data_IF_162457820270
#
_entry.id   IF_162457820270
#
_cell.length_a   1.000
_cell.length_b   1.000
_cell.length_c   1.000
_cell.angle_alpha   90.00
_cell.angle_beta   90.00
_cell.angle_gamma   90.00
#
_symmetry.space_group_name_H-M   'P 1'
#
loop_
_entity.id
_entity.type
_entity.pdbx_description
1 polymer ?
#
# COMPACT_ATOMS: atom_id res chain seq x y z
N UNK A 1 75.58 15.77 26.86
CA UNK A 1 75.18 16.72 25.84
C UNK A 1 74.33 15.73 25.01
N UNK A 2 72.77 16.18 24.98
CA UNK A 2 71.37 15.17 24.53
C UNK A 2 71.71 15.13 23.22
N UNK A 3 71.50 13.65 23.28
CA UNK A 3 71.06 12.98 21.81
C UNK A 3 69.48 13.34 21.52
N UNK A 4 69.29 13.91 20.60
CA UNK A 4 68.41 14.31 19.69
C UNK A 4 67.84 13.36 19.38
N UNK A 5 66.41 12.16 19.87
CA UNK A 5 66.00 11.56 18.87
C UNK A 5 64.74 12.19 17.93
N UNK A 6 65.28 12.14 16.82
CA UNK A 6 64.05 11.90 15.87
C UNK A 6 62.64 11.77 16.24
N UNK A 7 61.71 12.24 16.21
CA UNK A 7 60.30 11.88 16.40
C UNK A 7 59.95 11.42 14.55
N UNK A 8 59.88 10.42 14.26
CA UNK A 8 59.06 10.76 13.23
C UNK A 8 57.65 10.37 13.12
N UNK A 9 57.06 11.09 12.06
CA UNK A 9 55.86 11.39 12.04
C UNK A 9 54.67 10.20 11.88
N UNK A 10 53.84 9.87 12.90
CA UNK A 10 52.75 8.61 12.92
C UNK A 10 51.36 9.42 12.24
N UNK A 11 51.45 10.27 11.31
CA UNK A 11 50.57 10.99 10.49
C UNK A 11 49.59 10.16 9.10
N UNK A 12 50.88 9.06 8.60
CA UNK A 12 50.67 8.50 7.24
C UNK A 12 49.16 7.13 7.70
N UNK A 13 49.41 6.50 9.04
CA UNK A 13 48.11 5.97 9.35
C UNK A 13 46.79 6.52 9.36
N UNK A 14 46.79 7.76 9.46
CA UNK A 14 45.16 7.93 9.80
C UNK A 14 44.94 8.57 8.46
N UNK A 15 45.64 9.30 7.19
CA UNK A 15 45.26 9.31 6.05
C UNK A 15 45.00 8.36 5.25
N UNK A 16 44.90 6.92 5.09
CA UNK A 16 44.66 5.59 4.52
C UNK A 16 43.45 5.47 4.89
N UNK A 17 43.15 5.12 6.26
CA UNK A 17 41.76 5.05 6.77
C UNK A 17 40.92 5.70 6.20
N UNK A 18 40.72 7.46 6.47
CA UNK A 18 39.55 8.12 5.93
C UNK A 18 39.42 8.08 4.85
N UNK A 19 40.58 7.68 3.50
CA UNK A 19 40.57 7.41 2.24
C UNK A 19 39.62 6.41 1.79
N UNK A 20 39.04 5.07 2.70
CA UNK A 20 38.96 4.03 2.49
C UNK A 20 37.41 4.28 2.80
N UNK A 21 37.28 5.00 3.83
CA UNK A 21 35.86 5.28 4.48
C UNK A 21 34.96 6.31 3.70
N UNK A 22 36.12 7.08 2.82
CA UNK A 22 34.84 8.38 2.05
C UNK A 22 35.56 8.20 0.71
N UNK A 23 34.81 7.24 0.41
CA UNK A 23 34.80 6.83 -0.99
C UNK A 23 33.37 6.80 -1.85
N UNK A 24 33.00 7.34 -2.84
CA UNK A 24 32.05 7.32 -3.58
C UNK A 24 31.61 6.17 -4.28
N UNK A 25 32.69 5.24 -4.44
CA UNK A 25 32.56 3.97 -5.05
C UNK A 25 31.81 2.84 -4.19
N UNK A 26 30.88 2.30 -4.84
CA UNK A 26 30.18 0.81 -4.79
C UNK A 26 31.46 0.28 -3.88
N UNK A 27 31.30 -0.66 -2.83
CA UNK A 27 32.17 -1.66 -2.05
C UNK A 27 31.45 -3.27 -2.53
N UNK A 28 31.96 -3.96 -3.01
CA UNK A 28 31.31 -5.07 -3.33
C UNK A 28 32.10 -5.74 -2.17
N UNK A 29 31.18 -6.45 -1.79
CA UNK A 29 31.49 -7.68 -0.22
C UNK A 29 31.03 -9.51 -0.84
N UNK A 30 32.15 -9.82 -1.23
CA UNK A 30 32.14 -11.22 -1.72
C UNK A 30 32.29 -12.76 -0.60
N UNK A 31 32.49 -11.64 0.56
CA UNK A 31 33.19 -13.08 1.55
C UNK A 31 33.21 -11.68 2.45
N UNK A 32 33.24 -12.44 3.86
CA UNK A 32 33.30 -12.04 4.93
C UNK A 32 35.07 -11.30 4.87
N UNK A 33 35.66 -11.44 4.64
CA UNK A 33 37.04 -11.01 4.68
C UNK A 33 36.72 -9.75 4.23
N UNK A 34 36.23 -9.11 3.27
CA UNK A 34 35.85 -8.38 2.33
C UNK A 34 35.24 -7.27 3.11
N UNK A 35 34.31 -7.52 3.91
CA UNK A 35 34.12 -6.68 4.99
C UNK A 35 34.76 -5.91 5.85
N UNK A 36 36.17 -6.59 6.20
CA UNK A 36 36.99 -6.17 6.79
C UNK A 36 37.42 -5.19 6.64
N UNK A 37 36.84 -4.94 5.39
CA UNK A 37 37.54 -3.39 4.51
C UNK A 37 36.81 -2.35 4.79
N UNK A 38 35.73 -2.19 5.34
CA UNK A 38 35.05 -1.34 6.26
C UNK A 38 35.11 -1.46 7.38
N UNK A 39 35.77 -2.37 8.10
CA UNK A 39 35.31 -3.08 10.00
C UNK A 39 36.34 -1.83 10.43
N UNK A 40 37.00 -1.03 9.67
CA UNK A 40 37.77 -0.04 10.65
C UNK A 40 36.56 1.41 10.79
N UNK A 41 35.97 1.66 9.45
CA UNK A 41 34.99 2.53 9.34
C UNK A 41 33.94 2.62 10.36
N UNK A 42 33.67 3.84 10.76
CA UNK A 42 32.15 4.10 11.50
C UNK A 42 31.29 5.02 10.87
N UNK A 43 31.42 5.66 9.74
CA UNK A 43 30.91 6.20 8.69
C UNK A 43 31.57 5.60 7.48
N UNK A 44 30.48 5.09 6.41
CA UNK A 44 31.01 4.63 5.17
C UNK A 44 30.68 5.33 3.69
N UNK A 45 30.69 6.23 2.99
CA UNK A 45 30.33 7.50 2.48
C UNK A 45 29.70 6.71 1.21
N UNK A 46 30.36 5.33 0.60
CA UNK A 46 29.53 4.66 -0.94
C UNK A 46 28.62 4.25 -0.24
N UNK A 47 27.89 3.26 -1.52
CA UNK A 47 26.98 2.06 -1.17
C UNK A 47 28.05 0.81 -0.94
N UNK A 48 27.52 -0.23 -0.50
CA UNK A 48 27.53 -1.81 -0.11
C UNK A 48 26.86 -2.65 -1.38
N UNK A 49 27.59 -3.11 -2.38
CA UNK A 49 26.85 -4.37 -2.69
C UNK A 49 27.79 -5.65 -2.13
N UNK A 50 26.72 -6.95 -3.11
CA UNK A 50 26.80 -8.20 -2.50
C UNK A 50 26.52 -8.94 -3.57
N UNK A 51 27.43 -9.49 -4.65
CA UNK A 51 27.27 -10.10 -6.02
C UNK A 51 26.70 -11.53 -5.68
N UNK A 52 25.84 -12.05 -6.57
CA UNK A 52 24.91 -12.99 -7.19
C UNK A 52 25.76 -14.57 -6.44
N UNK A 53 26.61 -14.63 -7.05
CA UNK A 53 27.79 -15.29 -6.64
C UNK A 53 28.25 -15.41 -5.47
N UNK A 54 28.06 -16.23 -4.33
CA UNK A 54 28.55 -15.87 -3.01
C UNK A 54 29.89 -17.78 -2.43
N UNK A 55 29.73 -18.17 -3.69
CA UNK A 55 30.54 -19.83 -2.80
C UNK A 55 31.88 -19.48 -2.30
N UNK A 56 32.20 -18.07 -2.03
CA UNK A 56 33.53 -17.99 -0.76
C UNK A 56 32.54 -16.87 0.26
N UNK A 57 31.46 -17.29 0.71
CA UNK A 57 31.00 -16.90 2.07
C UNK A 57 30.59 -17.65 2.77
N UNK A 58 30.62 -18.84 2.48
CA UNK A 58 30.98 -20.16 3.67
C UNK A 58 31.51 -19.58 4.76
N UNK A 59 30.79 -19.48 5.77
CA UNK A 59 30.87 -19.45 7.36
C UNK A 59 31.55 -20.80 7.78
N UNK A 60 32.42 -20.90 8.80
CA UNK A 60 32.95 -22.09 8.86
C UNK A 60 32.03 -22.96 9.52
N UNK A 61 30.71 -22.99 9.52
CA UNK A 61 29.66 -23.77 10.00
C UNK A 61 28.75 -23.87 9.18
N UNK A 62 29.35 -23.75 7.62
CA UNK A 62 28.45 -24.67 5.80
C UNK A 62 27.33 -23.31 5.84
N UNK A 63 27.21 -22.32 6.30
CA UNK A 63 25.73 -21.46 6.03
C UNK A 63 26.30 -19.96 5.03
N UNK A 64 26.17 -19.74 4.06
CA UNK A 64 26.37 -18.83 3.52
C UNK A 64 26.15 -17.00 4.13
N UNK A 65 26.66 -16.50 5.30
CA UNK A 65 26.04 -16.06 5.95
C UNK A 65 27.45 -14.21 5.93
N UNK A 66 26.69 -13.89 5.84
CA UNK A 66 26.97 -12.34 5.69
C UNK A 66 27.23 -11.10 6.70
N UNK A 67 27.98 -11.08 7.92
CA UNK A 67 27.87 -9.64 8.70
C UNK A 67 29.45 -8.85 8.23
N UNK A 68 28.48 -7.74 8.71
CA UNK A 68 29.24 -6.22 8.58
C UNK A 68 29.30 -6.09 9.50
N UNK A 69 30.03 -5.53 10.48
CA UNK A 69 30.23 -4.90 11.57
C UNK A 69 30.89 -4.10 11.97
N UNK A 70 30.36 -3.28 13.42
CA UNK A 70 31.25 -1.91 13.42
C UNK A 70 30.93 -0.44 12.09
N UNK A 71 30.60 -0.80 11.35
CA UNK A 71 29.71 0.83 10.59
C UNK A 71 28.94 0.68 11.24
N UNK A 72 28.71 2.22 11.60
CA UNK A 72 27.54 2.86 12.15
C UNK A 72 26.55 3.45 11.10
N UNK A 73 27.04 4.18 10.13
CA UNK A 73 26.36 4.80 9.12
C UNK A 73 27.13 4.58 7.33
N UNK A 74 25.95 3.99 6.86
CA UNK A 74 26.55 4.25 5.45
C UNK A 74 25.19 5.43 4.55
N UNK A 75 26.10 6.40 4.14
CA UNK A 75 25.86 7.11 3.04
C UNK A 75 24.84 7.07 1.98
N UNK A 76 25.35 5.81 1.21
CA UNK A 76 24.89 5.36 -0.07
C UNK A 76 23.86 3.90 0.86
N UNK A 77 23.81 3.39 -0.35
CA UNK A 77 22.44 2.51 -0.52
C UNK A 77 23.60 0.85 0.34
N UNK A 78 22.82 0.08 0.57
CA UNK A 78 23.37 -1.40 0.79
C UNK A 78 22.40 -2.46 -0.16
N UNK A 79 22.77 -3.10 -1.44
CA UNK A 79 21.93 -3.34 -2.29
C UNK A 79 22.37 -4.69 -2.90
N UNK A 80 21.63 -6.03 -2.68
CA UNK A 80 21.90 -7.13 -3.00
C UNK A 80 20.74 -7.85 -3.83
N UNK A 81 21.50 -8.17 -5.31
CA UNK A 81 20.12 -9.05 -6.10
C UNK A 81 20.79 -10.09 -6.40
N UNK A 82 19.59 -11.46 -6.57
CA UNK A 82 19.78 -12.60 -6.91
C UNK A 82 21.15 -13.69 -6.40
N UNK A 83 21.41 -13.28 -5.14
CA UNK A 83 21.92 -13.93 -4.18
C UNK A 83 21.12 -15.17 -3.69
N UNK A 84 21.15 -16.07 -4.12
CA UNK A 84 19.85 -17.28 -4.39
C UNK A 84 20.09 -17.82 -2.80
N UNK A 85 21.49 -18.08 -3.06
CA UNK A 85 22.44 -18.65 -2.08
C UNK A 85 22.46 -18.11 -0.33
N UNK A 86 22.00 -17.01 -0.48
CA UNK A 86 22.43 -16.13 1.05
C UNK A 86 21.29 -16.36 2.03
N UNK A 87 22.06 -17.01 3.02
CA UNK A 87 21.11 -17.28 4.34
C UNK A 87 20.74 -16.47 5.03
N UNK A 88 21.77 -15.71 5.26
CA UNK A 88 21.50 -14.28 6.49
C UNK A 88 22.89 -13.57 6.20
N UNK A 89 21.73 -12.17 6.66
CA UNK A 89 22.73 -10.52 6.54
C UNK A 89 22.51 -10.50 7.71
N UNK A 90 23.56 -9.48 7.88
CA UNK A 90 23.46 -8.71 9.68
C UNK A 90 24.30 -7.33 9.72
N UNK A 91 24.27 -6.46 10.18
CA UNK A 91 24.96 -5.42 10.14
C UNK A 91 24.55 -5.07 12.03
N UNK A 92 25.70 -5.45 12.29
CA UNK A 92 25.63 -5.33 14.11
C UNK A 92 25.58 -3.82 14.54
N UNK A 93 25.62 -2.78 13.84
CA UNK A 93 26.12 -1.60 14.68
C UNK A 93 25.96 -0.54 14.19
N UNK A 94 24.77 -1.01 12.44
CA UNK A 94 24.27 0.01 11.81
C UNK A 94 23.12 0.30 12.05
N UNK A 95 23.02 1.98 12.35
CA UNK A 95 22.33 3.06 12.69
C UNK A 95 21.65 3.50 11.91
N UNK A 96 22.04 3.90 10.79
CA UNK A 96 21.60 4.81 9.17
C UNK A 96 22.18 4.23 8.27
N UNK A 97 21.25 4.14 7.13
CA UNK A 97 21.75 4.35 5.84
C UNK A 97 20.78 4.52 4.71
N UNK A 98 21.04 4.95 3.36
CA UNK A 98 20.21 5.52 2.49
C UNK A 98 19.42 4.86 1.82
N UNK A 99 19.62 3.46 1.87
CA UNK A 99 18.88 2.35 0.47
C UNK A 99 18.81 1.19 1.27
N UNK A 100 17.67 0.33 1.72
CA UNK A 100 18.02 -1.40 1.85
C UNK A 100 17.22 -1.67 0.57
N UNK A 101 18.39 -2.14 -0.09
CA UNK A 101 17.63 -2.85 -1.79
C UNK A 101 17.99 -4.43 -1.63
N UNK A 102 17.11 -5.44 -1.29
CA UNK A 102 16.71 -6.81 -1.25
C UNK A 102 16.35 -7.16 -2.61
N UNK A 103 16.62 -7.97 -3.48
CA UNK A 103 16.26 -8.49 -4.19
C UNK A 103 16.70 -10.15 -4.64
N UNK A 104 15.50 -10.78 -4.89
CA UNK A 104 15.58 -12.30 -5.34
C UNK A 104 16.61 -12.95 -4.12
N UNK A 105 16.38 -12.98 -3.17
CA UNK A 105 16.58 -13.59 -2.18
C UNK A 105 16.21 -14.96 -1.49
N UNK A 106 16.37 -15.84 -2.39
CA UNK A 106 15.09 -17.28 -2.08
C UNK A 106 15.19 -17.48 -1.11
N UNK A 107 15.80 -18.06 -0.36
CA UNK A 107 16.29 -18.61 0.99
C UNK A 107 17.32 -17.91 1.98
N UNK A 108 17.21 -16.51 1.84
CA UNK A 108 17.53 -15.42 3.07
C UNK A 108 16.43 -15.46 4.04
N UNK A 109 16.78 -16.02 5.19
CA UNK A 109 15.57 -16.83 6.30
C UNK A 109 16.02 -15.02 7.65
N UNK A 110 16.84 -14.49 7.34
CA UNK A 110 17.47 -13.92 8.66
C UNK A 110 18.05 -11.96 8.00
N UNK A 111 17.12 -10.89 8.69
CA UNK A 111 18.22 -10.19 8.44
C UNK A 111 17.77 -9.14 9.74
N UNK A 112 19.25 -9.02 9.85
CA UNK A 112 19.71 -8.32 11.30
C UNK A 112 19.82 -7.50 11.45
N UNK A 113 19.44 -6.06 11.80
CA UNK A 113 19.90 -4.94 11.68
C UNK A 113 19.04 -4.21 13.53
N UNK A 114 20.05 -4.73 14.36
CA UNK A 114 19.84 -4.75 15.54
C UNK A 114 20.10 -3.12 16.06
N UNK A 115 20.56 -2.40 15.71
CA UNK A 115 20.97 -0.65 16.09
C UNK A 115 19.75 0.28 14.94
N UNK A 116 19.37 -0.45 13.82
CA UNK A 116 18.74 0.31 12.64
C UNK A 116 18.25 1.61 13.79
N UNK A 117 18.02 2.68 12.66
CA UNK A 117 17.12 4.07 13.35
C UNK A 117 16.73 4.47 12.04
N UNK A 118 17.36 4.80 11.07
CA UNK A 118 17.18 5.68 10.18
C UNK A 118 17.23 5.00 8.72
N UNK A 119 16.34 4.68 7.77
CA UNK A 119 16.46 3.76 5.97
C UNK A 119 15.71 4.78 5.08
N UNK A 120 16.49 5.39 4.65
CA UNK A 120 16.08 6.44 3.64
C UNK A 120 14.87 5.78 2.88
N UNK A 121 14.82 4.16 2.38
CA UNK A 121 14.18 3.65 1.41
C UNK A 121 14.44 2.02 1.49
N UNK A 122 13.19 1.17 2.01
CA UNK A 122 13.10 0.18 2.17
C UNK A 122 12.64 -0.40 0.95
N UNK A 123 13.68 -1.35 0.12
CA UNK A 123 12.89 -2.23 -0.97
C UNK A 123 13.50 -3.63 -0.44
N UNK A 124 12.37 -4.07 -0.73
CA UNK A 124 12.10 -5.97 -0.52
C UNK A 124 11.52 -6.63 -1.12
N UNK A 125 11.93 -7.36 -2.26
CA UNK A 125 11.36 -8.08 -3.50
C UNK A 125 11.27 -9.39 -3.81
N UNK A 126 11.26 -10.56 -3.47
CA UNK A 126 11.44 -11.82 -4.07
C UNK A 126 12.28 -12.31 -2.72
N UNK A 127 11.89 -12.26 -1.40
CA UNK A 127 12.56 -13.10 -0.74
C UNK A 127 11.89 -14.04 0.15
N UNK A 128 11.33 -14.79 -0.26
CA UNK A 128 10.06 -15.75 0.75
C UNK A 128 10.47 -16.54 1.22
N UNK A 129 11.66 -16.44 2.11
CA UNK A 129 11.95 -17.61 3.55
C UNK A 129 12.06 -16.64 4.76
N UNK A 130 12.06 -15.25 4.26
CA UNK A 130 12.22 -13.97 5.58
C UNK A 130 10.79 -13.86 5.97
N UNK A 131 10.97 -14.27 7.28
CA UNK A 131 9.94 -14.53 7.88
C UNK A 131 9.18 -13.15 8.92
N UNK A 132 10.50 -12.45 9.41
CA UNK A 132 10.40 -11.19 10.26
C UNK A 132 11.65 -10.37 10.31
N UNK A 133 11.39 -9.27 10.39
CA UNK A 133 12.87 -8.10 10.33
C UNK A 133 13.51 -8.73 11.58
N UNK A 134 14.88 -8.24 12.07
CA UNK A 134 15.60 -7.96 13.10
C UNK A 134 16.12 -6.42 13.74
N UNK A 135 15.32 -5.65 13.45
CA UNK A 135 15.38 -4.37 13.92
C UNK A 135 15.89 -3.76 15.23
N UNK A 136 15.75 -4.33 15.96
CA UNK A 136 15.64 -3.98 17.38
C UNK A 136 14.53 -3.57 17.89
N UNK A 137 14.58 -3.23 19.60
CA UNK A 137 13.34 -2.79 20.02
C UNK A 137 12.58 -1.43 19.60
N UNK A 138 13.98 -0.50 19.43
CA UNK A 138 13.74 0.69 18.98
C UNK A 138 13.21 0.94 17.38
N UNK A 139 13.08 -0.26 16.78
CA UNK A 139 13.03 -0.15 15.53
C UNK A 139 13.50 1.01 14.41
N UNK A 140 12.71 1.15 13.02
CA UNK A 140 13.21 2.30 12.25
C UNK A 140 12.16 3.38 12.57
N UNK A 141 12.74 4.63 12.58
CA UNK A 141 11.51 5.91 13.20
C UNK A 141 12.11 6.38 11.51
N UNK A 142 12.60 6.52 10.80
CA UNK A 142 12.92 7.53 9.77
C UNK A 142 12.94 6.73 8.23
N UNK A 143 12.15 6.38 7.38
CA UNK A 143 11.97 6.22 5.76
C UNK A 143 11.23 6.90 5.07
N UNK A 144 11.39 7.11 4.03
CA UNK A 144 10.60 7.76 2.76
C UNK A 144 9.68 7.34 1.98
N UNK A 145 10.03 5.66 2.04
CA UNK A 145 9.49 4.76 1.01
C UNK A 145 9.65 3.58 1.35
N UNK A 146 8.52 2.64 1.13
CA UNK A 146 8.66 0.93 1.24
C UNK A 146 8.13 0.75 0.40
N UNK A 147 8.73 -0.21 -0.35
CA UNK A 147 7.78 -1.89 -1.27
C UNK A 147 8.59 -2.81 -0.17
N UNK A 148 7.30 -3.44 -0.07
CA UNK A 148 7.63 -4.83 0.56
C UNK A 148 7.06 -6.07 -0.33
N UNK A 149 7.48 -6.91 -0.90
CA UNK A 149 6.44 -7.53 -1.96
C UNK A 149 7.74 -8.98 -2.50
N UNK A 150 6.65 -10.11 -2.59
CA UNK A 150 6.91 -11.45 -2.55
C UNK A 150 7.71 -12.09 -1.29
N UNK A 151 7.57 -11.71 -0.06
CA UNK A 151 8.21 -11.98 1.19
C UNK A 151 7.54 -12.74 1.72
N UNK A 152 8.41 -13.85 2.85
CA UNK A 152 7.74 -14.68 3.59
C UNK A 152 6.91 -14.21 5.30
N UNK A 153 7.08 -12.73 5.30
CA UNK A 153 7.04 -11.86 6.54
C UNK A 153 5.59 -12.13 7.00
N UNK A 154 5.35 -12.02 8.34
CA UNK A 154 4.37 -12.61 8.77
C UNK A 154 3.58 -11.06 9.27
N UNK A 155 4.52 -9.94 10.03
CA UNK A 155 4.25 -9.07 10.43
C UNK A 155 5.20 -7.87 10.04
N UNK A 156 5.04 -6.66 10.07
CA UNK A 156 6.06 -5.39 10.13
C UNK A 156 6.42 -5.02 10.98
N UNK A 157 6.55 -5.59 11.96
CA UNK A 157 7.22 -4.97 13.54
C UNK A 157 8.48 -4.59 13.59
N UNK A 158 9.20 -3.39 14.11
CA UNK A 158 10.18 -2.59 13.52
C UNK A 158 9.94 -0.91 12.51
N UNK A 159 8.75 -1.29 12.34
CA UNK A 159 8.50 0.06 11.64
C UNK A 159 7.50 0.59 12.24
N UNK A 160 6.52 0.41 12.96
CA UNK A 160 5.94 0.81 14.35
C UNK A 160 5.83 2.21 14.42
N UNK A 161 7.71 2.67 14.75
CA UNK A 161 7.72 3.78 15.42
C UNK A 161 7.70 4.80 14.01
N UNK A 162 7.28 4.67 13.04
CA UNK A 162 7.46 5.79 11.78
C UNK A 162 6.88 6.78 12.00
N UNK A 163 6.87 8.28 12.18
CA UNK A 163 6.31 9.15 12.14
C UNK A 163 5.89 9.92 10.85
N UNK A 164 6.43 9.59 9.26
CA UNK A 164 6.03 9.85 8.25
C UNK A 164 6.35 9.00 7.43
N UNK A 165 6.03 8.77 6.58
CA UNK A 165 6.23 8.04 5.25
C UNK A 165 5.63 8.94 3.89
N UNK A 166 6.62 8.92 3.00
CA UNK A 166 5.98 9.02 1.27
C UNK A 166 5.32 8.36 0.85
N UNK A 167 5.74 6.81 0.89
CA UNK A 167 4.81 5.84 -0.23
C UNK A 167 5.29 5.02 0.67
N UNK A 168 3.96 4.08 0.83
CA UNK A 168 3.70 2.95 1.52
C UNK A 168 3.17 1.80 0.67
N UNK A 169 3.95 0.64 0.24
CA UNK A 169 3.53 -0.32 -0.57
C UNK A 169 4.05 -1.83 -0.57
N UNK A 170 2.95 -2.51 -0.03
CA UNK A 170 3.24 -4.16 0.46
C UNK A 170 2.23 -4.53 0.10
N UNK A 171 2.34 -5.73 -1.04
CA UNK A 171 1.88 -6.54 -1.87
C UNK A 171 2.35 -7.83 -2.02
N UNK A 172 1.44 -8.79 -2.34
CA UNK A 172 1.86 -9.78 -2.59
C UNK A 172 2.71 -10.38 -1.43
N UNK A 173 2.34 -10.21 -0.37
CA UNK A 173 2.89 -11.20 1.17
C UNK A 173 2.01 -12.10 1.47
N UNK A 174 1.68 -12.83 1.30
CA UNK A 174 0.49 -14.03 1.66
C UNK A 174 0.84 -14.99 3.11
N UNK A 175 1.84 -14.37 4.42
CA UNK A 175 1.86 -14.59 5.36
C UNK A 175 1.81 -13.87 5.99
N UNK A 176 1.54 -12.59 5.31
CA UNK A 176 0.87 -10.98 7.08
C UNK A 176 -0.16 -11.32 7.49
N UNK A 177 -0.26 -10.96 8.70
CA UNK A 177 -1.45 -11.43 9.53
C UNK A 177 -1.67 -9.96 10.24
N UNK A 178 -0.38 -8.95 10.17
CA UNK A 178 -0.95 -7.52 10.51
C UNK A 178 0.17 -6.72 10.16
N UNK A 179 -0.36 -5.49 9.87
CA UNK A 179 -0.20 -4.28 9.27
C UNK A 179 -0.28 -2.83 10.57
N UNK A 180 0.78 -2.96 11.32
CA UNK A 180 0.34 -1.26 12.41
C UNK A 180 1.30 -0.37 11.94
N UNK A 181 1.12 0.66 11.61
CA UNK A 181 2.20 2.10 11.71
C UNK A 181 1.84 2.94 12.36
N UNK A 182 2.91 3.52 12.81
CA UNK A 182 2.51 4.79 14.41
C UNK A 182 2.30 6.12 13.39
N UNK A 183 2.81 6.62 11.94
CA UNK A 183 2.55 7.28 11.18
C UNK A 183 1.08 8.23 11.28
N UNK A 184 1.84 9.88 11.60
CA UNK A 184 0.35 10.72 11.13
C UNK A 184 0.58 11.51 9.61
N UNK A 185 0.99 11.02 8.85
CA UNK A 185 1.01 11.27 7.85
C UNK A 185 1.33 10.54 6.52
N UNK A 186 0.88 10.60 5.69
CA UNK A 186 1.07 9.49 4.53
C UNK A 186 1.40 10.49 3.09
N UNK A 187 2.18 10.74 2.61
CA UNK A 187 2.57 11.84 1.78
C UNK A 187 1.88 11.87 0.00
N UNK A 188 2.02 10.15 -0.59
CA UNK A 188 2.03 9.87 -1.38
C UNK A 188 0.93 8.89 -1.40
N UNK A 189 0.92 7.90 -1.16
CA UNK A 189 0.20 6.48 -0.72
C UNK A 189 0.48 5.32 0.02
N UNK A 190 -0.72 4.91 -0.09
CA UNK A 190 -0.54 3.37 0.94
C UNK A 190 -1.43 2.33 0.04
N UNK A 191 -0.73 1.39 -0.32
CA UNK A 191 -1.18 0.47 -0.88
C UNK A 191 -0.82 -0.65 -0.64
N UNK A 192 -1.92 -1.68 -0.06
CA UNK A 192 -1.93 -2.59 0.33
C UNK A 192 -2.96 -3.93 -0.37
N UNK A 193 -2.34 -4.65 -0.99
CA UNK A 193 -2.57 -5.79 -1.82
C UNK A 193 -2.71 -6.80 -1.91
N UNK A 194 -3.23 -8.21 -1.98
CA UNK A 194 -2.57 -9.78 -2.25
C UNK A 194 -2.02 -9.90 -1.60
N UNK A 195 -2.10 -9.96 0.06
CA UNK A 195 -1.52 -10.23 1.04
C UNK A 195 -2.16 -11.74 1.72
N UNK A 196 -3.54 -11.84 1.39
CA UNK A 196 -4.59 -12.31 1.82
C UNK A 196 -4.29 -14.10 1.53
N UNK A 197 -3.17 -14.75 1.09
CA UNK A 197 -3.25 -15.84 0.13
C UNK A 197 -3.13 -16.99 1.21
N UNK A 198 -2.78 -17.04 2.55
CA UNK A 198 -3.62 -18.35 3.27
C UNK A 198 -4.79 -18.19 4.63
N UNK A 199 -5.56 -17.55 3.90
CA UNK A 199 -6.86 -17.33 4.74
C UNK A 199 -6.48 -16.49 6.10
N UNK A 200 -4.97 -15.31 5.74
CA UNK A 200 -4.84 -14.31 6.98
C UNK A 200 -6.07 -13.76 7.05
N UNK A 201 -6.67 -13.61 7.76
CA UNK A 201 -7.29 -12.63 7.97
C UNK A 201 -6.10 -11.04 8.56
N UNK A 202 -5.97 -10.22 7.45
CA UNK A 202 -5.10 -9.56 7.47
C UNK A 202 -5.82 -8.33 8.25
N UNK A 203 -5.56 -8.13 9.60
CA UNK A 203 -5.59 -6.85 10.42
C UNK A 203 -4.56 -5.64 9.46
N UNK A 204 -5.38 -4.73 9.63
CA UNK A 204 -4.28 -3.08 9.41
C UNK A 204 -4.70 -2.43 10.35
N UNK A 205 -4.20 -1.03 10.92
CA UNK A 205 -4.23 -0.36 11.96
C UNK A 205 -3.17 0.85 11.56
N UNK A 206 -3.64 1.85 11.46
CA UNK A 206 -2.91 3.39 11.25
C UNK A 206 -3.82 4.01 12.70
N UNK A 207 -3.07 3.57 13.77
CA UNK A 207 -3.65 4.51 14.80
C UNK A 207 -3.64 6.52 15.06
N UNK A 208 -2.27 6.40 14.19
CA UNK A 208 -2.44 8.12 14.41
C UNK A 208 -2.54 8.87 13.35
N UNK A 209 -2.67 8.06 12.57
CA UNK A 209 -2.79 8.80 11.03
C UNK A 209 -3.96 9.58 10.67
N UNK A 210 -3.55 10.88 10.35
CA UNK A 210 -4.50 12.03 10.52
C UNK A 210 -5.07 12.53 8.76
N UNK A 211 -3.49 12.45 8.69
CA UNK A 211 -4.08 12.54 6.75
C UNK A 211 -3.21 11.86 5.69
N UNK A 212 -3.63 11.69 4.62
CA UNK A 212 -3.06 10.78 3.58
C UNK A 212 -3.64 11.11 2.08
N UNK A 213 -2.55 11.04 0.85
CA UNK A 213 -2.71 11.58 -0.58
C UNK A 213 -3.99 10.60 -0.90
N UNK A 214 -3.10 9.02 -0.41
CA UNK A 214 -4.51 8.26 -1.72
C UNK A 214 -3.97 6.60 -0.69
N UNK A 215 -5.25 6.28 -0.78
CA UNK A 215 -5.31 4.99 0.20
C UNK A 215 -5.77 3.73 -0.23
N UNK A 216 -5.40 2.82 -0.61
CA UNK A 216 -5.75 1.74 -1.08
C UNK A 216 -5.35 0.02 -0.23
N UNK A 217 -7.15 -0.17 -0.24
CA UNK A 217 -7.03 -1.11 1.13
C UNK A 217 -7.72 -2.60 -0.01
N UNK A 218 -7.08 -3.81 -0.35
CA UNK A 218 -7.11 -5.11 -0.84
C UNK A 218 -7.33 -6.01 0.04
N UNK A 219 -8.34 -6.75 -0.11
CA UNK A 219 -8.00 -8.19 0.29
C UNK A 219 -7.72 -8.11 2.37
N UNK A 220 -7.77 -6.55 2.67
CA UNK A 220 -7.91 -6.90 4.07
C UNK A 220 -8.97 -7.58 4.96
N UNK A 221 -8.92 -8.20 6.31
CA UNK A 221 -10.06 -8.26 7.25
C UNK A 221 -10.18 -7.44 8.41
N UNK A 222 -9.91 -6.14 8.46
CA UNK A 222 -9.98 -5.22 9.25
C UNK A 222 -9.27 -3.73 8.77
N UNK A 223 -9.11 -2.76 8.89
CA UNK A 223 -8.46 -1.50 8.19
C UNK A 223 -9.32 -0.52 9.20
N UNK A 224 -8.53 -0.14 10.35
CA UNK A 224 -8.52 1.14 11.01
C UNK A 224 -7.56 2.32 11.18
N UNK A 225 -8.66 3.25 11.45
CA UNK A 225 -8.26 4.75 10.73
C UNK A 225 -8.99 5.59 11.83
N UNK A 226 -8.44 5.44 13.23
CA UNK A 226 -9.41 6.22 14.16
C UNK A 226 -9.58 7.72 13.62
N UNK A 227 -8.00 7.95 13.91
CA UNK A 227 -7.61 9.77 14.14
C UNK A 227 -7.72 10.05 12.38
N UNK A 228 -8.09 9.85 11.18
CA UNK A 228 -8.27 10.02 9.79
C UNK A 228 -8.80 10.97 9.61
N UNK A 229 -8.24 12.33 9.39
CA UNK A 229 -9.36 13.44 9.65
C UNK A 229 -9.62 14.09 7.81
N UNK A 230 -8.38 13.71 7.29
CA UNK A 230 -8.45 13.93 5.52
C UNK A 230 -7.45 13.41 4.90
N UNK A 231 -8.38 13.14 3.33
CA UNK A 231 -7.80 12.28 2.40
C UNK A 231 -7.72 12.89 1.29
N UNK A 232 -6.67 13.72 0.42
CA UNK A 232 -6.69 14.79 -0.48
C UNK A 232 -6.72 13.64 -2.10
N UNK A 233 -7.08 12.68 -2.32
CA UNK A 233 -6.94 12.05 -3.24
C UNK A 233 -8.16 10.93 -3.35
N UNK A 234 -7.64 9.63 -2.95
CA UNK A 234 -8.72 8.50 -2.84
C UNK A 234 -8.58 7.31 -1.35
N UNK A 235 -9.57 7.29 -1.20
CA UNK A 235 -9.85 6.43 -0.07
C UNK A 235 -10.38 4.84 -0.58
N UNK A 236 -9.96 3.81 -0.85
CA UNK A 236 -10.28 2.81 -1.71
C UNK A 236 -10.13 1.87 -1.09
N UNK A 237 -11.42 0.96 -0.67
CA UNK A 237 -11.56 -0.58 -0.38
C UNK A 237 -12.06 -1.48 -1.41
N UNK A 238 -11.10 -2.40 -1.80
CA UNK A 238 -11.74 -3.39 -2.69
C UNK A 238 -11.82 -4.54 -2.29
N UNK A 239 -12.91 -5.65 -2.42
CA UNK A 239 -12.79 -7.20 -2.25
C UNK A 239 -12.13 -7.61 -0.62
N UNK A 240 -12.26 -6.36 0.49
CA UNK A 240 -11.93 -7.18 1.86
C UNK A 240 -13.13 -7.31 2.27
N UNK A 241 -12.84 -8.44 3.46
CA UNK A 241 -13.44 -9.38 4.10
C UNK A 241 -14.23 -8.71 5.46
N UNK A 242 -13.96 -7.08 5.27
CA UNK A 242 -14.50 -7.00 6.89
C UNK A 242 -15.94 -6.12 6.65
N UNK A 243 -16.54 -6.74 8.10
CA UNK A 243 -17.81 -7.06 7.98
C UNK A 243 -18.42 -4.62 8.36
N UNK A 244 -17.12 -3.92 9.22
CA UNK A 244 -17.95 -2.51 9.19
C UNK A 244 -16.39 -1.96 8.85
N UNK A 245 -16.94 -0.40 8.57
CA UNK A 245 -15.52 0.46 8.76
C UNK A 245 -16.30 1.27 9.21
N UNK A 246 -14.92 1.94 9.75
CA UNK A 246 -15.39 3.11 10.83
C UNK A 246 -13.99 4.42 10.35
N UNK A 247 -14.41 5.29 10.55
CA UNK A 247 -13.20 6.87 9.94
C UNK A 247 -14.20 8.05 11.17
N UNK A 248 -14.24 7.72 12.03
CA UNK A 248 -14.88 8.57 13.29
C UNK A 248 -14.45 9.97 13.11
N UNK A 249 -13.50 10.33 12.09
CA UNK A 249 -12.70 12.26 12.16
C UNK A 249 -12.38 12.52 10.84
N UNK A 250 -13.11 11.52 10.02
CA UNK A 250 -12.87 11.98 8.64
C UNK A 250 -14.02 12.99 7.80
N UNK A 251 -13.56 13.87 7.65
CA UNK A 251 -14.25 15.04 7.32
C UNK A 251 -14.13 15.60 5.57
N UNK A 252 -13.52 14.83 5.37
CA UNK A 252 -13.19 15.57 3.77
C UNK A 252 -12.19 14.43 3.00
N UNK A 253 -12.50 13.82 1.88
CA UNK A 253 -11.79 13.37 1.00
C UNK A 253 -12.06 13.39 -0.32
N UNK A 254 -10.85 13.25 -1.32
CA UNK A 254 -11.33 13.42 -2.16
C UNK A 254 -12.23 12.43 -3.17
N UNK A 255 -12.01 11.14 -3.30
CA UNK A 255 -12.51 9.91 -3.87
C UNK A 255 -12.86 8.74 -2.62
N UNK A 256 -13.87 8.47 -2.64
CA UNK A 256 -14.45 7.43 -1.62
C UNK A 256 -14.85 5.94 -2.18
N UNK A 257 -14.40 5.22 -1.85
CA UNK A 257 -14.74 4.03 -3.06
C UNK A 257 -14.71 2.85 -1.84
N UNK A 258 -16.07 1.84 -1.86
CA UNK A 258 -16.28 0.36 -1.37
C UNK A 258 -16.76 -0.37 -2.41
N UNK A 259 -16.29 -1.31 -3.12
CA UNK A 259 -16.30 -2.21 -4.02
C UNK A 259 -15.96 -3.78 -3.42
N UNK A 260 -16.95 -4.47 -3.16
CA UNK A 260 -17.03 -5.73 -3.90
C UNK A 260 -16.15 -6.40 -2.23
N UNK A 261 -16.83 -5.37 -1.15
CA UNK A 261 -16.62 -6.16 -0.05
C UNK A 261 -17.27 -6.77 0.66
N UNK A 262 -17.59 -7.71 0.15
CA UNK A 262 -18.91 -8.83 0.48
C UNK A 262 -19.40 -9.40 1.53
N UNK A 263 -18.65 -8.98 2.97
CA UNK A 263 -18.83 -8.85 4.50
C UNK A 263 -19.57 -7.74 5.26
N UNK A 264 -18.97 -6.37 4.52
CA UNK A 264 -19.54 -5.43 4.64
C UNK A 264 -21.35 -4.86 5.03
N UNK A 265 -21.22 -4.36 6.14
CA UNK A 265 -22.73 -4.22 6.97
C UNK A 265 -23.10 -2.99 7.06
N UNK A 266 -21.94 -2.02 7.32
CA UNK A 266 -21.71 -1.10 7.84
C UNK A 266 -20.93 -0.34 6.95
N UNK A 267 -20.85 1.23 7.39
CA UNK A 267 -20.08 1.86 7.17
C UNK A 267 -20.36 3.19 7.69
N UNK A 268 -19.16 3.83 8.78
CA UNK A 268 -19.57 4.86 9.68
C UNK A 268 -18.82 5.79 9.23
N UNK A 269 -19.06 6.98 9.17
CA UNK A 269 -18.39 8.19 8.68
C UNK A 269 -18.42 9.53 9.01
N UNK A 270 -19.11 9.75 10.10
CA UNK A 270 -20.54 10.33 10.55
C UNK A 270 -19.74 11.96 10.65
N UNK A 271 -18.64 12.28 10.49
CA UNK A 271 -18.40 13.78 10.14
C UNK A 271 -17.95 14.38 8.61
N UNK A 272 -18.00 13.06 7.56
CA UNK A 272 -17.71 13.48 6.68
C UNK A 272 -18.85 14.49 5.72
N UNK A 273 -18.20 15.52 5.37
CA UNK A 273 -18.84 16.85 5.00
C UNK A 273 -19.08 16.50 3.28
N UNK A 274 -17.77 16.40 2.95
CA UNK A 274 -17.26 16.27 0.98
C UNK A 274 -16.46 15.54 1.13
N UNK A 275 -16.52 15.36 -0.75
CA UNK A 275 -16.14 14.46 -1.39
C UNK A 275 -15.81 14.93 -3.08
N UNK A 276 -14.35 15.22 -3.06
CA UNK A 276 -13.63 16.54 -3.81
C UNK A 276 -13.78 15.77 -5.23
N UNK A 277 -13.97 14.20 -5.59
CA UNK A 277 -14.30 13.42 -6.45
C UNK A 277 -15.31 12.62 -6.52
N UNK A 278 -15.56 11.21 -6.74
CA UNK A 278 -16.60 10.34 -7.06
C UNK A 278 -16.54 9.55 -4.97
N UNK A 279 -17.58 9.30 -4.91
CA UNK A 279 -18.59 8.44 -3.95
C UNK A 279 -18.96 7.38 -4.48
N UNK A 280 -18.02 6.41 -4.80
CA UNK A 280 -18.72 5.13 -5.49
C UNK A 280 -18.88 3.76 -4.12
N UNK A 281 -19.91 3.14 -4.08
CA UNK A 281 -20.17 2.15 -3.48
C UNK A 281 -21.15 0.98 -4.36
N UNK A 282 -20.48 0.04 -4.57
CA UNK A 282 -20.94 -0.94 -5.81
C UNK A 282 -20.49 -2.21 -5.18
N UNK A 283 -21.16 -3.44 -4.93
CA UNK A 283 -21.42 -4.68 -4.94
C UNK A 283 -21.15 -5.46 -3.41
N UNK A 284 -21.17 -4.44 -2.48
CA UNK A 284 -21.36 -4.81 -1.31
C UNK A 284 -22.50 -5.33 -1.01
N UNK A 285 -22.61 -7.00 -1.55
CA UNK A 285 -23.93 -7.77 -0.83
C UNK A 285 -24.40 -7.56 0.17
N UNK A 286 -23.95 -7.68 1.77
CA UNK A 286 -24.14 -7.38 3.04
C UNK A 286 -24.76 -6.26 3.39
N UNK A 287 -24.16 -5.41 2.70
CA UNK A 287 -24.32 -3.51 2.79
C UNK A 287 -25.45 -3.26 2.42
N UNK A 288 -26.49 -3.38 3.17
CA UNK A 288 -28.25 -3.18 2.82
C UNK A 288 -28.79 -1.96 3.20
N UNK A 289 -27.92 -1.18 4.12
CA UNK A 289 -28.01 0.52 4.26
C UNK A 289 -26.63 0.96 3.94
N UNK A 290 -26.78 2.48 3.63
CA UNK A 290 -26.01 3.84 3.08
C UNK A 290 -26.81 4.66 4.37
N UNK A 291 -26.52 4.55 5.65
CA UNK A 291 -26.95 5.41 6.85
C UNK A 291 -25.64 5.98 7.79
N UNK A 292 -24.67 5.79 7.33
CA UNK A 292 -23.44 6.08 8.35
C UNK A 292 -22.83 7.23 8.24
N UNK A 293 -23.03 7.91 6.73
CA UNK A 293 -22.63 9.52 6.13
C UNK A 293 -23.29 10.32 5.83
N UNK A 294 -23.96 10.60 6.88
CA UNK A 294 -25.00 11.36 7.19
C UNK A 294 -25.01 12.87 6.76
N UNK A 295 -23.79 13.48 7.39
CA UNK A 295 -23.41 14.51 6.72
C UNK A 295 -22.61 15.31 5.44
N UNK A 296 -22.91 14.12 4.71
CA UNK A 296 -22.10 14.15 3.74
C UNK A 296 -23.15 15.78 2.66
N UNK A 297 -22.62 16.17 2.82
CA UNK A 297 -23.27 17.46 1.88
C UNK A 297 -22.93 17.97 0.36
N UNK A 298 -21.10 17.50 0.05
CA UNK A 298 -20.98 17.73 -0.86
C UNK A 298 -20.22 16.74 -2.15
N UNK A 299 -20.63 16.05 -3.13
CA UNK A 299 -19.94 15.61 -4.05
C UNK A 299 -19.42 16.02 -5.44
N UNK A 300 -18.38 16.24 -5.72
CA UNK A 300 -17.99 17.27 -6.77
C UNK A 300 -17.91 16.68 -8.18
N UNK A 301 -17.69 15.28 -8.06
CA UNK A 301 -18.18 14.49 -9.62
C UNK A 301 -19.42 13.57 -9.07
N UNK A 302 -18.94 12.33 -9.24
CA UNK A 302 -20.07 11.95 -8.88
C UNK A 302 -20.65 10.98 -7.65
N UNK A 303 -21.62 10.68 -7.74
CA UNK A 303 -22.58 9.69 -6.75
C UNK A 303 -23.16 8.39 -7.13
N UNK A 304 -22.02 7.39 -7.31
CA UNK A 304 -22.45 6.07 -7.69
C UNK A 304 -22.26 4.53 -6.68
N UNK A 305 -24.18 4.47 -6.72
CA UNK A 305 -24.11 3.55 -6.18
C UNK A 305 -25.17 2.38 -6.43
N UNK A 306 -24.09 1.17 -6.89
CA UNK A 306 -25.22 0.08 -7.21
C UNK A 306 -24.67 -1.05 -5.99
N UNK A 307 -25.89 -2.05 -6.40
CA UNK A 307 -26.11 -2.99 -5.34
C UNK A 307 -27.36 -3.57 -5.28
N UNK A 308 -27.47 -3.86 -3.57
CA UNK A 308 -29.06 -4.51 -3.09
C UNK A 308 -29.28 -3.59 -1.58
N UNK A 309 -28.79 -2.02 -2.05
CA UNK A 309 -29.54 -1.47 -0.88
C UNK A 309 -31.03 -1.63 -0.54
N UNK A 310 -31.44 -1.35 0.24
CA UNK A 310 -32.85 -1.18 0.80
C UNK A 310 -32.97 0.20 1.25
N UNK A 311 -32.34 0.88 1.39
CA UNK A 311 -32.07 2.31 2.40
C UNK A 311 -30.90 2.89 1.55
N UNK A 312 -30.88 4.37 1.71
CA UNK A 312 -29.53 5.30 1.24
C UNK A 312 -30.40 6.09 2.15
N UNK A 313 -29.54 7.06 3.27
CA UNK A 313 -29.83 8.21 3.87
C UNK A 313 -28.95 8.94 3.96
N UNK A 314 -29.16 10.37 3.25
CA UNK A 314 -28.52 11.30 2.77
C UNK A 314 -28.83 12.70 3.14
N UNK A 315 -29.49 13.04 4.64
CA UNK A 315 -30.08 14.02 4.41
C UNK A 315 -29.88 15.71 4.10
N UNK A 316 -28.44 15.51 4.53
CA UNK A 316 -27.31 16.78 4.60
C UNK A 316 -27.01 17.27 2.98
N UNK A 317 -27.29 16.06 1.74
CA UNK A 317 -26.86 16.05 0.52
C UNK A 317 -27.36 17.89 -0.22
N UNK A 318 -26.55 18.36 -0.17
CA UNK A 318 -26.85 19.67 -0.80
C UNK A 318 -26.30 19.99 -2.28
N UNK A 319 -25.36 19.04 -2.75
CA UNK A 319 -24.96 19.17 -4.21
C UNK A 319 -23.90 18.07 -4.38
N UNK A 320 -24.66 17.81 -5.48
CA UNK A 320 -23.77 16.67 -6.79
C UNK A 320 -23.56 17.29 -7.87
N UNK A 321 -22.60 17.72 -8.02
CA UNK A 321 -21.89 18.31 -9.36
C UNK A 321 -22.07 17.29 -10.60
N UNK A 322 -21.60 16.31 -10.42
CA UNK A 322 -21.52 15.55 -11.94
C UNK A 322 -22.93 14.29 -11.66
N UNK A 323 -22.96 13.10 -11.71
CA UNK A 323 -23.81 12.35 -12.24
C UNK A 323 -24.01 11.75 -10.78
N UNK A 324 -25.23 11.49 -10.26
CA UNK A 324 -25.65 10.57 -9.92
C UNK A 324 -26.53 9.50 -10.34
N UNK A 325 -26.17 8.34 -10.06
CA UNK A 325 -26.06 6.62 -10.25
C UNK A 325 -26.77 6.28 -8.89
N UNK A 326 -28.07 5.96 -8.68
CA UNK A 326 -28.57 4.69 -7.73
C UNK A 326 -29.15 3.35 -8.44
N UNK A 327 -28.51 2.41 -8.23
CA UNK A 327 -28.83 0.97 -9.09
C UNK A 327 -29.46 0.32 -8.15
N UNK A 328 -30.36 -0.50 -7.77
CA UNK A 328 -30.30 -1.32 -6.89
C UNK A 328 -31.42 -2.94 -6.98
N UNK A 329 -31.01 -4.02 -6.75
CA UNK A 329 -31.77 -5.39 -7.03
C UNK A 329 -33.18 -5.21 -6.05
N UNK A 330 -33.26 -4.08 -4.81
CA UNK A 330 -34.11 -4.32 -4.05
C UNK A 330 -35.42 -3.34 -4.47
N UNK A 331 -36.58 -3.62 -4.05
CA UNK A 331 -37.37 -2.12 -4.11
C UNK A 331 -37.00 -0.76 -3.47
N UNK A 332 -36.68 0.12 -4.14
CA UNK A 332 -36.52 1.85 -3.40
C UNK A 332 -37.03 2.39 -3.87
N UNK A 333 -37.68 3.87 -3.22
CA UNK A 333 -38.24 4.82 -3.36
C UNK A 333 -37.00 6.09 -4.05
N UNK A 334 -37.56 6.04 -5.20
CA UNK A 334 -36.51 7.40 -5.79
C UNK A 334 -36.89 8.73 -5.97
N UNK A 335 -38.12 8.66 -4.80
CA UNK A 335 -38.80 10.04 -4.79
C UNK A 335 -38.35 11.56 -4.36
N UNK A 336 -37.48 10.98 -3.06
CA UNK A 336 -36.45 12.10 -2.07
C UNK A 336 -35.07 12.61 -3.50
N UNK A 337 -34.30 11.71 -3.97
CA UNK A 337 -33.36 12.00 -4.61
C UNK A 337 -33.79 12.93 -6.50
N UNK A 338 -35.13 12.20 -7.24
CA UNK A 338 -36.02 12.95 -7.61
C UNK A 338 -36.31 14.61 -7.88
N UNK A 339 -36.80 14.83 -6.40
CA UNK A 339 -36.89 16.45 -5.47
C UNK A 339 -35.48 16.95 -5.51
N UNK A 340 -34.56 16.45 -5.28
CA UNK A 340 -32.83 16.81 -5.36
C UNK A 340 -32.49 16.76 -6.16
N UNK A 341 -33.02 15.92 -7.49
CA UNK A 341 -32.23 16.59 -9.22
C UNK A 341 -33.54 17.54 -9.60
N UNK A 342 -34.71 18.00 -9.29
CA UNK A 342 -35.78 19.18 -9.20
C UNK A 342 -35.50 20.42 -8.99
N UNK A 343 -34.40 20.15 -7.70
CA UNK A 343 -34.19 21.19 -6.67
C UNK A 343 -32.71 21.65 -7.03
N UNK A 344 -32.05 21.17 -8.03
CA UNK A 344 -30.59 21.53 -8.34
C UNK A 344 -30.05 21.04 -7.41
N UNK A 345 -29.81 20.06 -6.40
CA UNK A 345 -28.94 19.38 -5.78
C UNK A 345 -28.18 18.69 -6.23
N UNK A 346 -29.16 17.70 -7.08
CA UNK A 346 -28.19 16.98 -7.79
C UNK A 346 -28.36 17.60 -9.53
N UNK A 347 -26.95 17.76 -10.01
CA UNK A 347 -27.07 18.84 -11.10
C UNK A 347 -26.63 18.41 -12.86
N UNK A 348 -25.92 17.31 -12.64
CA UNK A 348 -25.45 16.01 -13.70
C UNK A 348 -26.47 14.95 -13.86
N UNK A 349 -26.21 14.21 -14.39
CA UNK A 349 -26.99 12.88 -15.01
C UNK A 349 -27.72 12.21 -13.95
N UNK A 350 -28.83 12.17 -14.04
CA UNK A 350 -29.51 11.54 -12.83
C UNK A 350 -29.93 9.75 -13.32
N UNK A 351 -29.78 9.07 -12.71
CA UNK A 351 -30.07 7.76 -13.00
C UNK A 351 -30.49 6.79 -10.86
N UNK A 352 -32.20 7.01 -10.90
CA UNK A 352 -31.98 5.87 -10.05
C UNK A 352 -33.43 4.79 -10.01
N UNK A 353 -32.91 3.41 -9.84
CA UNK A 353 -33.93 2.81 -10.11
C UNK A 353 -33.39 1.35 -9.12
N UNK A 354 -34.72 0.91 -8.49
CA UNK A 354 -34.67 -0.52 -8.00
C UNK A 354 -35.41 -1.27 -8.68
N UNK A 355 -35.31 -2.58 -7.69
CA UNK A 355 -35.49 -3.83 -8.20
C UNK A 355 -34.83 -4.25 -9.72
N UNK A 356 -33.51 -3.86 -9.60
CA UNK A 356 -32.51 -4.13 -10.92
C UNK A 356 -32.67 -5.20 -10.95
N UNK A 357 -32.30 -6.16 -12.32
CA UNK A 357 -32.28 -7.54 -12.05
C UNK A 357 -30.57 -7.70 -12.42
N UNK A 358 -30.00 -6.74 -12.87
CA UNK A 358 -28.58 -6.30 -12.80
C UNK A 358 -28.18 -4.91 -12.68
N UNK A 359 -28.44 -4.46 -11.28
CA UNK A 359 -27.67 -2.72 -11.11
C UNK A 359 -26.46 -2.89 -11.24
N UNK A 360 -26.31 -1.19 -12.45
CA UNK A 360 -24.72 -1.12 -12.79
C UNK A 360 -24.48 0.05 -12.27
N UNK A 361 -23.18 0.43 -12.28
CA UNK A 361 -22.42 1.25 -12.14
C UNK A 361 -22.79 3.20 -13.38
N UNK A 362 -22.24 4.13 -12.67
CA UNK A 362 -22.67 5.05 -13.60
C UNK A 362 -22.63 4.96 -15.14
N UNK A 363 -23.27 5.53 -16.00
CA UNK A 363 -23.23 5.62 -17.72
C UNK A 363 -24.01 4.25 -17.88
N UNK A 364 -24.23 3.07 -17.33
CA UNK A 364 -25.08 1.80 -17.25
C UNK A 364 -26.78 2.36 -17.60
N UNK A 365 -27.68 1.70 -18.24
CA UNK A 365 -28.99 1.40 -18.13
C UNK A 365 -29.63 0.80 -17.09
N UNK A 366 -30.79 1.07 -16.87
CA UNK A 366 -31.35 -0.07 -15.89
C UNK A 366 -32.00 -1.24 -16.68
N UNK A 367 -31.49 -1.92 -15.77
CA UNK A 367 -32.60 -3.48 -15.97
C UNK A 367 -33.72 -3.58 -15.78
N UNK A 368 -34.71 -3.22 -16.79
CA UNK A 368 -35.94 -3.02 -16.32
C UNK A 368 -36.82 -4.40 -15.93
N UNK A 369 -37.78 -4.46 -14.73
CA UNK A 369 -38.16 -5.82 -14.80
C UNK A 369 -39.22 -5.61 -15.89
N UNK A 370 -38.98 -6.49 -17.36
CA UNK A 370 -39.97 -6.97 -18.18
C UNK A 370 -41.07 -7.77 -18.04
N UNK A 371 -42.36 -7.69 -17.39
CA UNK A 371 -42.70 -9.22 -17.96
C UNK A 371 -43.41 -8.72 -18.91
N UNK A 372 -43.04 -8.98 -19.76
CA UNK A 372 -43.36 -9.46 -21.03
C UNK A 372 -42.32 -10.82 -21.30
N UNK A 373 -43.42 -12.08 -21.38
CA UNK A 373 -43.14 -13.58 -22.14
C UNK A 373 -42.61 -13.07 -23.57
N UNK A 374 -42.06 -13.10 -24.48
CA UNK A 374 -41.86 -13.64 -25.37
C UNK A 374 -40.59 -15.02 -25.37
N UNK A 375 -41.26 -16.38 -26.03
CA UNK A 375 -40.64 -17.27 -26.26
C UNK A 375 -40.07 -16.90 -27.49
N UNK A 376 -38.58 -17.79 -27.37
CA UNK A 376 -38.05 -17.40 -28.48
C UNK A 376 -36.99 -18.68 -28.17
N UNK A 377 -36.89 -20.30 -28.65
CA UNK A 377 -35.69 -20.64 -29.38
C UNK A 377 -34.47 -21.17 -28.60
N UNK A 378 -34.18 -22.34 -27.87
CA UNK A 378 -32.96 -23.05 -27.87
C UNK A 378 -31.69 -22.56 -29.09
N UNK A 379 -30.59 -22.26 -28.52
CA UNK A 379 -29.51 -22.88 -29.09
C UNK A 379 -28.15 -22.24 -27.93
N UNK A 380 -27.18 -23.20 -27.61
CA UNK A 380 -25.97 -23.07 -27.24
C UNK A 380 -24.98 -21.85 -28.64
N UNK A 381 -24.24 -21.47 -27.70
CA UNK A 381 -22.40 -21.41 -28.33
C UNK A 381 -22.22 -20.30 -27.51
N UNK A 382 -20.83 -20.66 -27.01
CA UNK A 382 -19.85 -19.71 -27.11
C UNK A 382 -19.28 -18.98 -27.85
N UNK A 383 -19.34 -17.52 -27.79
CA UNK A 383 -18.61 -16.74 -28.61
C UNK A 383 -17.94 -15.80 -28.76
N UNK A 384 -16.80 -15.66 -28.43
CA UNK A 384 -15.27 -14.89 -28.48
C UNK A 384 -15.71 -14.02 -29.45
N UNK A 385 -16.16 -12.57 -29.96
CA UNK A 385 -15.66 -11.90 -30.78
C UNK A 385 -14.83 -10.52 -30.54
N UNK A 386 -13.60 -11.04 -30.98
CA UNK A 386 -12.46 -10.61 -31.47
C UNK A 386 -12.32 -9.84 -32.98
N UNK A 387 -12.90 -8.44 -32.96
CA UNK A 387 -12.41 -7.68 -34.15
C UNK A 387 -13.27 -6.16 -33.99
N UNK A 388 -12.99 -4.70 -34.29
CA UNK A 388 -11.28 -4.30 -34.79
C UNK A 388 -11.61 -2.75 -34.90
N UNK A 389 -10.64 -2.10 -35.05
CA UNK A 389 -10.50 -0.77 -35.00
C UNK A 389 -11.30 -0.18 -35.72
N UNK A 390 -11.86 1.89 -35.40
CA UNK A 390 -12.04 2.47 -36.00
C UNK A 390 -12.02 3.34 -35.29
N UNK A 391 -10.55 4.17 -35.00
CA UNK A 391 -10.04 5.61 -34.99
C UNK A 391 -11.31 6.30 -35.00
N UNK A 392 -11.34 7.36 -34.20
CA UNK A 392 -11.61 8.51 -34.25
C UNK A 392 -12.00 9.53 -32.82
N UNK A 393 -10.49 9.71 -32.55
CA UNK A 393 -10.60 11.07 -31.25
C UNK A 393 -11.79 11.50 -30.52
N UNK A 394 -10.79 11.43 -29.10
CA UNK A 394 -11.54 12.89 -27.94
C UNK A 394 -11.45 11.95 -27.01
N UNK A 395 -10.15 12.50 -26.09
CA UNK A 395 -9.70 12.62 -24.51
C UNK A 395 -11.27 11.69 -23.32
N UNK A 396 -10.88 10.51 -23.29
CA UNK A 396 -11.13 9.88 -22.20
C UNK A 396 -10.10 8.88 -21.45
N UNK A 397 -8.92 9.39 -20.77
CA UNK A 397 -8.28 8.52 -19.81
C UNK A 397 -8.63 8.55 -18.57
N UNK A 398 -9.05 7.17 -17.86
CA UNK A 398 -9.62 6.95 -16.68
C UNK A 398 -10.22 5.85 -16.17
N UNK A 399 -10.54 4.91 -16.87
CA UNK A 399 -11.38 3.47 -16.72
C UNK A 399 -10.85 2.76 -17.02
N UNK A 400 -9.07 2.55 -17.13
CA UNK A 400 -8.41 1.22 -17.87
C UNK A 400 -7.42 0.61 -16.89
N UNK A 401 -7.01 0.65 -15.67
CA UNK A 401 -6.79 -0.70 -14.85
C UNK A 401 -7.36 -0.99 -13.79
N UNK A 402 -7.98 -1.69 -14.66
CA UNK A 402 -8.84 -3.05 -13.50
C UNK A 402 -8.78 -4.01 -14.33
N UNK A 403 -7.93 -4.75 -15.65
CA UNK A 403 -7.62 -5.91 -15.76
C UNK A 403 -6.49 -6.07 -16.52
N UNK A 404 -5.37 -5.65 -15.45
CA UNK A 404 -3.80 -6.49 -15.45
C UNK A 404 -3.54 -6.95 -13.91
N UNK A 405 -4.38 -7.49 -13.18
CA UNK A 405 -4.22 -8.23 -12.21
C UNK A 405 -5.18 -9.22 -11.82
N UNK A 406 -6.01 -9.79 -12.46
CA UNK A 406 -6.50 -11.17 -12.35
C UNK A 406 -5.63 -12.38 -12.68
#
# INVERSE_FOLDING_TARGET
>A
MAVFKLLLPAVALASTVVAQCSNSATLTVTRAADASQVASCTTYSGSIAIPTDLSDSVNDNGHNSLSVDNVQKIVGNVTINDAVSLESLSFGSLRSLSGLQLGNLTVLSELSLPQIQTIGQINLTGIPALQQFSFGNDGVSQTSSILITNTGLTSLQGLDQLETVDSFNVNNNPGLQNITLGVTSIKNAINIAANDGFQSGLTTAFPQLQTAMNMTFRNCSSVSLPQLANVTQYLGFYGNTMESFAAPNLTTTGGLVFIDNIALTNISIPLLTSVNASVQIANNTMLKKIDGIQKLSTVTASLDLNGNFTEVDLPNLSQVKGAFNLQTSAQFDCSQFKKDQTNKVIRGKYTCAGSQVKPGGEGTKPSGTSSSSKASGTSAANAVVVDSLALIGGTSLLASILQMFL
#
